data_IF_310800210947
#
_entry.id   IF_310800210947
#
_cell.length_a   1.000
_cell.length_b   1.000
_cell.length_c   1.000
_cell.angle_alpha   90.00
_cell.angle_beta   90.00
_cell.angle_gamma   90.00
#
_symmetry.space_group_name_H-M   'P 1'
#
loop_
_entity.id
_entity.type
_entity.pdbx_description
1 polymer ?
#
# COMPACT_ATOMS: atom_id res chain seq x y z
N UNK A 1 -16.95 6.85 8.79
CA UNK A 1 -15.80 6.82 9.32
C UNK A 1 -14.98 8.15 8.96
N UNK A 2 -14.25 9.00 9.96
CA UNK A 2 -13.79 9.84 9.23
C UNK A 2 -12.53 9.46 8.68
N UNK A 3 -11.77 9.89 8.00
CA UNK A 3 -10.65 9.84 6.64
C UNK A 3 -9.44 10.23 7.53
N UNK A 4 -9.44 9.72 8.69
CA UNK A 4 -7.72 9.87 9.80
C UNK A 4 -7.04 10.75 8.80
N UNK A 5 -6.71 12.05 8.91
CA UNK A 5 -5.25 12.36 8.41
C UNK A 5 -3.69 11.86 9.05
N UNK A 6 -3.64 10.63 8.70
CA UNK A 6 -2.50 9.76 9.23
C UNK A 6 -2.14 8.67 8.31
N UNK A 7 -0.90 8.70 8.28
CA UNK A 7 -0.39 7.17 7.38
C UNK A 7 -0.42 5.52 8.44
N UNK A 8 -1.35 5.17 8.39
CA UNK A 8 -1.08 3.60 9.18
C UNK A 8 0.10 2.98 9.72
N UNK A 9 1.48 3.12 8.92
CA UNK A 9 2.24 2.44 9.08
C UNK A 9 3.46 3.63 9.97
N UNK A 10 3.33 4.62 10.08
CA UNK A 10 3.91 5.08 10.81
C UNK A 10 3.38 6.49 11.81
N UNK A 11 1.79 6.19 12.19
CA UNK A 11 0.82 6.82 12.65
C UNK A 11 1.37 8.29 12.77
N UNK A 12 2.14 8.53 11.81
CA UNK A 12 2.26 10.35 11.48
C UNK A 12 1.07 10.83 11.05
N UNK A 13 0.81 11.87 11.41
CA UNK A 13 -0.89 13.00 10.83
C UNK A 13 0.11 14.04 10.20
N UNK A 14 -0.98 13.95 9.22
CA UNK A 14 -0.44 15.06 8.02
C UNK A 14 -1.47 16.15 8.05
N UNK A 15 -1.17 17.45 7.59
CA UNK A 15 -2.12 18.60 7.76
C UNK A 15 -3.54 18.26 6.66
N UNK A 16 -2.92 17.49 5.74
CA UNK A 16 -4.00 17.85 4.76
C UNK A 16 -3.50 15.96 4.25
N UNK A 17 -4.73 15.77 3.84
CA UNK A 17 -5.54 13.65 2.89
C UNK A 17 -4.32 14.15 2.14
N UNK A 18 -4.36 15.19 1.31
CA UNK A 18 -3.53 14.80 -0.34
C UNK A 18 -2.41 14.38 -0.78
N UNK A 19 -1.28 14.56 0.98
CA UNK A 19 -0.01 14.43 1.13
C UNK A 19 -0.15 12.95 1.77
N UNK A 20 -1.14 12.37 1.24
CA UNK A 20 -1.25 10.79 1.96
C UNK A 20 -2.00 9.84 0.63
N UNK A 21 -1.44 8.56 0.51
CA UNK A 21 -2.20 7.41 -0.50
C UNK A 21 -2.98 6.87 -0.08
N UNK A 22 -3.86 6.64 -1.27
CA UNK A 22 -5.55 6.05 -0.06
C UNK A 22 -5.18 4.08 -0.10
N UNK A 23 -4.95 3.58 1.18
CA UNK A 23 -5.25 2.02 1.40
C UNK A 23 -6.53 1.51 1.13
N UNK A 24 -6.34 0.65 0.03
CA UNK A 24 -7.69 -0.07 -0.53
C UNK A 24 -7.46 -1.57 0.13
N UNK A 25 -7.99 -2.24 0.63
CA UNK A 25 -8.55 -3.56 1.17
C UNK A 25 -8.66 -4.23 -0.52
N UNK A 26 -7.63 -5.36 -0.72
CA UNK A 26 -7.31 -6.28 -1.43
C UNK A 26 -8.62 -7.17 -1.58
N UNK A 27 -9.26 -8.01 -0.60
CA UNK A 27 -10.52 -8.14 -1.10
C UNK A 27 -12.45 -7.42 -0.57
N UNK A 28 -12.08 -6.64 0.02
CA UNK A 28 -13.54 -5.64 -0.31
C UNK A 28 -13.25 -4.19 -1.43
N UNK A 29 -12.07 -4.00 -1.58
CA UNK A 29 -12.07 -2.81 -2.63
C UNK A 29 -12.12 -1.48 -1.54
N UNK A 30 -12.53 -1.49 -0.73
CA UNK A 30 -12.95 -0.86 0.70
C UNK A 30 -11.93 0.47 1.14
N UNK A 31 -11.88 1.51 1.32
CA UNK A 31 -10.73 2.25 1.61
C UNK A 31 -10.53 1.85 3.25
N UNK A 32 -9.64 1.27 3.09
CA UNK A 32 -9.24 1.21 4.77
C UNK A 32 -7.85 2.14 5.82
N UNK A 33 -7.67 2.69 4.54
CA UNK A 33 -6.68 4.61 5.36
C UNK A 33 -5.88 4.73 4.24
N UNK A 34 -4.58 4.90 5.01
CA UNK A 34 -3.70 5.97 4.34
C UNK A 34 -2.55 5.02 4.30
N UNK A 35 -0.85 5.76 3.87
CA UNK A 35 -0.05 5.61 4.01
C UNK A 35 0.65 7.05 3.50
N UNK A 36 1.75 7.37 3.86
CA UNK A 36 2.68 8.36 3.34
C UNK A 36 3.30 7.82 2.29
N UNK A 37 3.62 9.00 1.22
CA UNK A 37 5.09 8.74 0.22
C UNK A 37 5.69 7.49 0.44
N UNK A 38 6.55 7.83 1.11
CA UNK A 38 7.61 6.59 1.89
C UNK A 38 6.86 5.12 2.17
N UNK A 39 5.81 4.92 2.86
CA UNK A 39 5.72 3.60 2.76
C UNK A 39 4.84 3.64 1.52
N UNK A 40 4.03 4.02 0.68
CA UNK A 40 3.41 3.75 -0.40
C UNK A 40 4.54 3.14 -2.02
N UNK A 41 5.44 3.76 -1.58
CA UNK A 41 6.66 3.37 -2.25
C UNK A 41 7.13 1.84 -2.07
N UNK A 42 7.30 2.03 -0.54
CA UNK A 42 8.02 0.51 -0.26
C UNK A 42 7.04 -0.61 -0.19
N UNK A 43 5.47 -0.38 0.37
CA UNK A 43 4.47 -1.57 -0.24
C UNK A 43 4.33 -1.92 -1.67
N UNK A 44 4.18 -0.53 -2.50
CA UNK A 44 5.13 -1.03 -4.01
C UNK A 44 5.99 -1.45 -4.55
N UNK A 45 6.85 -1.08 -3.90
CA UNK A 45 8.18 -2.19 -4.53
C UNK A 45 8.27 -3.22 -3.94
N UNK A 46 7.85 -3.80 -2.80
CA UNK A 46 7.78 -4.87 -1.91
C UNK A 46 6.85 -6.09 -2.78
N UNK A 47 5.21 -4.82 -3.50
CA UNK A 47 4.03 -5.81 -4.39
C UNK A 47 5.33 -6.75 -5.34
N UNK A 48 6.02 -5.50 -6.47
CA UNK A 48 6.48 -5.63 -7.45
C UNK A 48 7.34 -6.60 -7.54
N UNK A 49 7.83 -6.65 -6.46
CA UNK A 49 8.81 -7.91 -6.25
C UNK A 49 8.52 -9.32 -5.80
N UNK A 50 7.35 -9.35 -5.08
CA UNK A 50 6.46 -10.90 -5.13
C UNK A 50 6.15 -10.92 -6.54
N UNK A 51 5.26 -10.21 -6.67
CA UNK A 51 4.92 -10.76 -8.30
C UNK A 51 5.93 -11.10 -9.43
N UNK A 52 7.28 -10.29 -9.13
CA UNK A 52 8.04 -11.00 -10.08
C UNK A 52 8.52 -12.56 -9.76
N UNK A 53 8.47 -12.58 -8.50
CA UNK A 53 8.72 -13.87 -7.75
C UNK A 53 8.24 -15.06 -8.00
N UNK A 54 6.73 -14.73 -7.91
CA UNK A 54 5.65 -15.69 -8.72
C UNK A 54 5.74 -16.01 -9.82
N UNK A 55 5.86 -14.67 -10.93
CA UNK A 55 6.25 -14.90 -12.41
C UNK A 55 7.08 -15.84 -12.78
N UNK A 56 8.65 -15.80 -12.01
CA UNK A 56 9.97 -16.43 -11.87
C UNK A 56 9.57 -18.03 -11.78
N UNK A 57 8.84 -18.17 -10.78
CA UNK A 57 8.10 -19.57 -9.91
C UNK A 57 7.18 -20.11 -11.23
N UNK A 58 6.68 -19.68 -11.41
CA UNK A 58 5.66 -20.39 -12.29
C UNK A 58 6.37 -20.11 -14.14
N UNK A 59 7.44 -19.44 -14.26
CA UNK A 59 8.43 -19.78 -15.44
C UNK A 59 8.96 -21.33 -15.19
N UNK A 60 9.49 -21.81 -13.99
CA UNK A 60 10.59 -22.70 -13.71
C UNK A 60 9.70 -23.96 -13.48
N UNK A 61 8.42 -24.10 -13.43
CA UNK A 61 7.69 -25.07 -12.92
C UNK A 61 6.53 -25.70 -13.55
N UNK A 62 6.47 -25.26 -14.78
CA UNK A 62 5.43 -25.80 -15.49
C UNK A 62 6.19 -26.24 -17.11
#
# INVERSE_FOLDING_TARGET
MSLEKYCLYCQRRFPQVEYLKPLYSWTTGNLEGYFCERHYEQVRDFNIRQKQAYEDYDKRGK
#
